data_IF_957892052007
#
_entry.id   IF_957892052007
#
_cell.length_a   1.000
_cell.length_b   1.000
_cell.length_c   1.000
_cell.angle_alpha   90.00
_cell.angle_beta   90.00
_cell.angle_gamma   90.00
#
_symmetry.space_group_name_H-M   'P 1'
#
loop_
_entity.id
_entity.type
_entity.pdbx_description
1 polymer ?
#
# COMPACT_ATOMS: atom_id res chain seq x y z
N UNK A 1 -0.17 3.81 0.57
CA UNK A 1 1.30 3.20 1.03
C UNK A 1 2.96 3.80 0.73
N UNK A 2 3.77 3.56 1.37
CA UNK A 2 4.98 4.46 1.37
C UNK A 2 5.95 4.12 2.28
N UNK A 3 7.10 4.65 2.13
CA UNK A 3 8.05 4.35 3.20
C UNK A 3 7.92 4.97 3.94
N UNK A 4 8.58 4.97 5.45
CA UNK A 4 8.21 5.59 6.51
C UNK A 4 8.72 6.91 6.08
N UNK A 5 7.89 8.48 6.81
CA UNK A 5 8.40 9.59 6.94
C UNK A 5 8.48 10.13 4.92
N UNK A 6 7.81 9.62 4.21
CA UNK A 6 7.91 10.07 2.56
C UNK A 6 6.22 10.88 2.66
N UNK A 7 5.72 11.03 3.77
CA UNK A 7 4.71 12.49 3.76
C UNK A 7 3.21 11.85 3.76
N UNK A 8 3.14 10.08 3.69
CA UNK A 8 1.83 9.90 4.01
C UNK A 8 0.73 10.56 4.64
N UNK A 9 1.27 10.47 6.18
CA UNK A 9 -0.02 11.48 6.86
C UNK A 9 0.02 12.93 6.44
N UNK A 10 0.76 13.47 6.05
CA UNK A 10 0.66 14.81 5.30
C UNK A 10 -0.48 14.61 3.90
N UNK A 11 -0.26 14.10 3.35
CA UNK A 11 -1.61 13.52 1.99
C UNK A 11 -2.41 13.14 2.58
N UNK A 12 -2.43 12.47 3.45
CA UNK A 12 -3.88 12.10 4.20
C UNK A 12 -5.01 13.02 5.03
N UNK A 13 -4.12 14.13 5.02
CA UNK A 13 -4.74 15.19 5.93
C UNK A 13 -5.49 16.11 4.98
N UNK A 14 -4.31 16.27 3.87
CA UNK A 14 -4.98 17.23 2.38
C UNK A 14 -6.31 16.51 1.85
N UNK A 15 -6.43 15.48 1.67
CA UNK A 15 -7.42 14.31 1.40
C UNK A 15 -8.43 14.67 2.28
N UNK A 16 -8.59 14.89 3.48
CA UNK A 16 -9.80 14.93 3.94
C UNK A 16 -9.96 16.04 4.29
N UNK A 17 -9.34 17.09 4.17
CA UNK A 17 -9.62 18.66 4.16
C UNK A 17 -10.62 19.00 2.91
N UNK A 18 -10.14 18.42 1.60
CA UNK A 18 -10.31 18.48 0.44
C UNK A 18 -11.83 17.90 0.42
N UNK A 19 -11.74 16.60 0.36
CA UNK A 19 -13.30 15.82 0.86
C UNK A 19 -14.36 16.24 1.74
N UNK A 20 -13.91 17.21 2.96
CA UNK A 20 -15.22 17.62 3.63
C UNK A 20 -15.18 18.97 3.13
N UNK A 21 -14.29 20.16 2.77
CA UNK A 21 -14.36 21.94 2.50
C UNK A 21 -14.61 21.51 0.83
N UNK A 22 -13.73 21.04 0.17
CA UNK A 22 -14.01 21.21 -1.14
C UNK A 22 -15.45 20.37 -2.20
N UNK A 23 -15.57 19.12 -1.44
CA UNK A 23 -16.89 17.95 -1.63
C UNK A 23 -17.65 18.11 -0.74
N UNK A 24 -17.35 19.09 0.48
CA UNK A 24 -18.89 18.70 1.16
C UNK A 24 -19.29 17.89 2.02
N UNK A 25 -18.59 16.49 1.71
CA UNK A 25 -18.50 15.01 2.87
C UNK A 25 -18.77 15.10 3.97
N UNK A 26 -19.41 14.40 4.42
CA UNK A 26 -19.15 13.84 5.79
C UNK A 26 -17.98 13.04 6.03
N UNK A 27 -16.45 13.78 6.37
CA UNK A 27 -15.82 13.30 6.93
C UNK A 27 -15.63 12.94 8.18
N UNK A 28 -14.85 11.45 8.88
CA UNK A 28 -14.68 11.50 9.85
C UNK A 28 -13.19 10.43 10.12
N UNK A 29 -12.29 11.25 10.66
CA UNK A 29 -11.19 10.87 11.16
C UNK A 29 -10.81 9.82 12.13
N UNK A 30 -10.48 8.60 12.13
CA UNK A 30 -10.22 7.46 13.49
C UNK A 30 -8.48 8.26 13.02
N UNK A 31 -7.68 8.55 14.32
CA UNK A 31 -7.06 9.36 14.44
C UNK A 31 -6.23 8.59 15.72
N UNK A 32 -5.19 7.52 15.52
CA UNK A 32 -4.65 6.94 16.91
C UNK A 32 -3.22 7.51 17.33
N UNK A 33 -2.45 8.31 16.29
CA UNK A 33 -1.14 8.73 16.66
C UNK A 33 -1.49 10.30 16.78
N UNK A 34 -2.43 10.58 16.63
CA UNK A 34 -2.95 12.61 16.90
C UNK A 34 -2.08 12.98 15.89
N UNK A 35 -1.55 12.37 14.30
CA UNK A 35 -0.62 13.20 13.68
C UNK A 35 -1.64 13.95 12.26
N UNK A 36 -2.78 13.25 12.53
CA UNK A 36 -3.65 13.86 11.46
C UNK A 36 -4.19 15.38 11.98
N UNK A 37 -4.49 14.98 13.24
CA UNK A 37 -5.88 16.16 13.27
C UNK A 37 -5.04 16.99 14.77
N UNK A 38 -4.15 16.89 15.07
CA UNK A 38 -3.06 17.47 16.51
C UNK A 38 -3.60 16.85 18.03
N UNK A 39 -2.67 17.25 18.97
CA UNK A 39 -2.76 16.18 20.30
C UNK A 39 -4.35 17.52 20.77
N UNK A 40 -4.80 18.57 20.62
CA UNK A 40 -5.13 19.32 20.81
C UNK A 40 -6.93 18.85 21.32
N UNK A 41 -7.90 19.57 22.31
CA UNK A 41 -9.13 18.96 22.30
C UNK A 41 -9.83 19.40 21.13
N UNK A 42 -9.61 20.81 20.15
CA UNK A 42 -9.91 21.25 19.40
C UNK A 42 -9.01 20.72 18.29
N UNK A 43 -9.64 19.88 17.00
CA UNK A 43 -8.89 19.53 16.04
C UNK A 43 -8.60 20.26 15.31
N UNK A 44 -6.97 20.34 14.91
CA UNK A 44 -6.31 21.51 13.92
C UNK A 44 -7.25 21.47 12.98
N UNK A 45 -7.03 22.75 12.49
CA UNK A 45 -7.76 23.18 11.44
C UNK A 45 -7.65 22.90 9.78
N UNK A 46 -6.07 22.50 9.88
CA UNK A 46 -5.44 21.72 8.69
C UNK A 46 -6.23 20.44 8.47
N UNK A 47 -7.22 19.86 8.84
CA UNK A 47 -8.21 18.58 8.48
C UNK A 47 -9.70 19.65 7.81
N UNK A 48 -9.90 20.75 7.87
CA UNK A 48 -11.20 21.63 7.23
C UNK A 48 -12.55 20.73 8.13
N UNK A 49 -13.40 21.20 7.51
CA UNK A 49 -14.95 20.18 8.74
C UNK A 49 -14.71 18.95 8.65
N UNK A 50 -13.57 18.26 8.17
CA UNK A 50 -13.77 16.88 8.93
C UNK A 50 -13.90 16.99 10.57
N UNK A 51 -14.43 15.52 10.56
CA UNK A 51 -14.79 15.65 12.31
C UNK A 51 -13.93 14.63 12.78
N UNK A 52 -12.91 14.68 14.01
CA UNK A 52 -11.71 13.76 14.36
C UNK A 52 -12.48 12.86 15.44
N UNK A 53 -12.39 11.63 15.66
CA UNK A 53 -12.48 10.24 16.54
C UNK A 53 -10.80 9.86 17.32
N UNK A 54 -10.70 10.64 18.41
CA UNK A 54 -9.63 10.10 18.53
C UNK A 54 -9.71 8.85 19.58
N UNK A 55 -8.25 7.77 18.77
CA UNK A 55 -8.49 6.95 19.38
C UNK A 55 -7.27 6.73 20.71
N UNK A 56 -7.95 6.37 21.69
CA UNK A 56 -7.26 6.48 22.75
C UNK A 56 -6.03 4.90 23.12
N UNK A 57 -6.37 4.13 22.60
CA UNK A 57 -5.04 2.85 22.73
C UNK A 57 -4.95 2.61 21.08
N UNK A 58 -4.01 2.27 20.71
CA UNK A 58 -3.74 1.27 19.10
C UNK A 58 -4.95 0.63 19.29
N UNK A 59 -5.15 -0.40 20.09
CA UNK A 59 -5.55 -1.70 20.28
C UNK A 59 -6.87 -1.41 20.25
N UNK A 60 -7.84 -0.70 20.11
CA UNK A 60 -9.13 -0.43 20.38
C UNK A 60 -9.48 0.51 18.82
N UNK A 61 -8.75 0.49 17.96
CA UNK A 61 -9.33 1.52 16.67
C UNK A 61 -9.84 0.57 15.77
N UNK A 62 -9.89 -0.56 16.00
CA UNK A 62 -11.25 -0.93 15.08
C UNK A 62 -12.43 -0.76 15.68
N UNK A 63 -12.51 -0.87 17.21
CA UNK A 63 -13.78 -0.65 17.53
C UNK A 63 -14.36 0.84 17.15
N UNK A 64 -13.68 1.72 17.26
CA UNK A 64 -13.93 3.15 17.04
C UNK A 64 -13.87 3.31 15.49
N UNK A 65 -13.22 2.53 14.49
CA UNK A 65 -13.69 2.81 13.11
C UNK A 65 -15.69 2.17 12.86
N UNK A 66 -15.73 1.01 13.87
CA UNK A 66 -17.04 0.80 13.66
C UNK A 66 -18.30 1.45 14.49
N UNK A 67 -17.80 2.41 15.47
CA UNK A 67 -18.69 3.48 16.02
C UNK A 67 -18.73 4.43 15.38
N UNK A 68 -17.25 4.85 14.41
CA UNK A 68 -17.89 6.06 13.60
C UNK A 68 -18.80 6.12 12.60
N UNK A 69 -19.38 4.86 12.34
CA UNK A 69 -20.34 4.32 11.14
C UNK A 69 -21.33 4.44 11.96
N UNK A 70 -21.84 3.93 13.10
CA UNK A 70 -23.03 4.00 14.12
C UNK A 70 -23.34 5.24 13.92
N UNK A 71 -22.54 5.97 14.64
CA UNK A 71 -22.84 7.17 15.12
C UNK A 71 -22.93 8.61 14.75
N UNK A 72 -21.98 8.54 13.60
CA UNK A 72 -21.82 9.67 13.13
C UNK A 72 -22.12 9.58 11.44
N UNK A 73 -22.86 8.75 10.82
CA UNK A 73 -23.47 8.48 9.33
C UNK A 73 -22.52 9.00 8.26
N UNK A 74 -21.19 8.34 8.64
CA UNK A 74 -19.68 9.36 7.36
C UNK A 74 -20.29 9.25 5.90
N UNK A 75 -19.62 9.43 4.91
CA UNK A 75 -19.98 9.66 3.68
C UNK A 75 -18.47 8.78 3.83
N UNK A 76 -17.39 9.16 4.51
CA UNK A 76 -16.00 8.45 4.16
C UNK A 76 -15.24 8.74 5.19
N UNK A 77 -14.45 7.92 5.79
CA UNK A 77 -13.69 7.47 6.70
C UNK A 77 -12.35 7.32 6.71
N UNK A 78 -11.28 8.38 7.45
CA UNK A 78 -10.05 8.62 7.18
C UNK A 78 -9.41 8.16 8.04
N UNK A 79 -9.12 6.63 7.85
CA UNK A 79 -7.75 6.31 8.74
C UNK A 79 -6.21 6.42 8.66
N UNK A 80 -5.79 6.66 10.06
CA UNK A 80 -4.50 6.77 9.84
C UNK A 80 -3.02 5.51 9.32
N UNK A 81 -3.42 4.36 10.01
CA UNK A 81 -2.56 3.43 9.74
C UNK A 81 -3.53 2.48 10.00
N UNK A 82 -3.28 1.25 8.89
CA UNK A 82 -4.55 -0.23 9.15
C UNK A 82 -3.00 -1.07 8.88
N UNK A 83 -3.02 -1.76 10.05
CA UNK A 83 -2.09 -2.51 10.58
C UNK A 83 -2.84 -4.45 11.04
N UNK A 84 -3.46 -4.40 11.57
CA UNK A 84 -4.39 -5.46 12.50
C UNK A 84 -5.55 -5.80 11.68
N UNK A 85 -5.62 -7.42 11.56
CA UNK A 85 -6.76 -8.14 11.40
C UNK A 85 -8.20 -7.35 11.67
N UNK A 86 -8.54 -7.27 13.22
CA UNK A 86 -9.37 -6.72 13.42
C UNK A 86 -10.10 -5.21 13.00
N UNK A 87 -8.91 -4.57 12.46
CA UNK A 87 -8.99 -3.29 11.72
C UNK A 87 -9.34 -3.30 9.98
N UNK A 88 -8.70 -4.52 9.61
CA UNK A 88 -8.46 -4.76 7.99
C UNK A 88 -10.52 -5.50 8.05
N UNK A 89 -10.96 -6.16 8.80
CA UNK A 89 -12.22 -6.77 8.86
C UNK A 89 -12.90 -5.89 9.51
N UNK A 90 -12.50 -4.46 10.08
CA UNK A 90 -13.94 -3.30 10.45
C UNK A 90 -13.45 -2.52 9.25
N UNK A 91 -12.87 -2.07 8.33
CA UNK A 91 -12.50 -1.94 7.12
C UNK A 91 -13.77 -2.38 5.95
N UNK A 92 -13.85 -3.71 5.79
CA UNK A 92 -13.82 -4.70 4.98
C UNK A 92 -15.69 -4.82 5.59
N UNK A 93 -16.00 -4.51 6.43
CA UNK A 93 -17.66 -3.95 7.15
C UNK A 93 -18.37 -2.73 6.82
N UNK A 94 -17.22 -1.99 6.94
CA UNK A 94 -17.56 -0.60 6.86
C UNK A 94 -17.90 0.00 5.23
N UNK A 95 -16.94 -0.55 4.14
CA UNK A 95 -17.04 -0.59 2.85
C UNK A 95 -17.95 -1.30 2.10
N UNK A 96 -18.44 -2.61 2.52
CA UNK A 96 -19.71 -2.95 2.57
C UNK A 96 -21.28 -2.59 2.68
N UNK A 97 -20.90 -1.18 3.94
CA UNK A 97 -22.01 -0.87 4.12
C UNK A 97 -22.28 0.41 2.99
N UNK A 98 -21.21 0.90 2.24
CA UNK A 98 -21.18 2.02 1.20
C UNK A 98 -20.75 3.28 1.57
N UNK A 99 -19.92 3.17 2.76
CA UNK A 99 -18.77 4.19 3.20
C UNK A 99 -17.87 4.19 2.29
N UNK A 100 -16.60 5.05 1.93
CA UNK A 100 -15.87 5.42 1.03
C UNK A 100 -14.73 5.21 2.36
N UNK A 101 -13.47 4.41 1.76
CA UNK A 101 -12.22 4.55 2.87
C UNK A 101 -11.04 5.18 2.12
N UNK A 102 -10.46 5.99 3.47
CA UNK A 102 -9.55 6.11 2.64
C UNK A 102 -8.16 5.66 3.89
N UNK A 103 -7.37 5.28 3.50
CA UNK A 103 -5.69 5.17 4.69
C UNK A 103 -4.91 4.92 4.39
N UNK A 104 -3.92 4.77 5.12
CA UNK A 104 -2.56 4.20 4.89
C UNK A 104 -2.98 3.36 5.88
N UNK A 105 -1.47 2.15 4.99
CA UNK A 105 -1.48 0.31 5.65
C UNK A 105 0.22 0.06 5.58
N UNK A 106 -0.06 -0.66 6.42
CA UNK A 106 1.63 -1.43 6.78
C UNK A 106 2.49 -1.60 5.53
N UNK A 107 2.90 -0.94 4.60
CA UNK A 107 3.90 -1.74 3.46
C UNK A 107 4.15 -0.28 2.41
N UNK A 108 5.06 -0.58 1.92
CA UNK A 108 5.26 0.60 0.55
C UNK A 108 5.46 0.07 -0.24
N UNK A 109 4.31 -1.13 -0.98
CA UNK A 109 3.86 -1.43 -2.41
C UNK A 109 3.26 -2.56 -2.38
N UNK A 110 2.22 -2.32 -3.53
CA UNK A 110 1.10 -3.74 -3.43
C UNK A 110 1.68 -4.96 -3.32
N UNK A 111 2.55 -5.00 -3.46
CA UNK A 111 2.85 -6.67 -3.91
C UNK A 111 3.51 -6.76 -1.86
N UNK A 112 4.24 -5.97 -1.36
CA UNK A 112 4.39 -6.04 0.53
C UNK A 112 2.64 -6.65 1.01
N UNK A 113 1.91 -5.66 0.43
CA UNK A 113 0.27 -6.02 0.97
C UNK A 113 -0.17 -7.71 0.89
N UNK A 114 0.27 -7.97 -1.08
CA UNK A 114 -0.14 -9.11 -1.03
C UNK A 114 0.38 -10.55 -0.14
N UNK A 115 1.64 -9.97 0.07
CA UNK A 115 2.48 -11.20 1.14
C UNK A 115 1.84 -11.28 2.36
N UNK A 116 1.51 -9.94 2.84
CA UNK A 116 0.98 -9.78 4.04
C UNK A 116 -0.44 -10.81 4.09
N UNK A 117 -0.46 -12.11 4.93
CA UNK A 117 -2.01 -12.68 5.58
C UNK A 117 -2.91 -11.48 5.56
N UNK A 118 -2.51 -10.76 7.03
CA UNK A 118 -3.65 -9.78 7.81
C UNK A 118 -3.79 -8.96 6.82
N UNK A 119 -3.23 -7.95 6.20
CA UNK A 119 -3.60 -7.29 5.54
C UNK A 119 -4.08 -7.48 3.74
N UNK A 120 -3.75 -8.70 2.84
CA UNK A 120 -4.23 -9.24 2.34
C UNK A 120 -5.80 -9.21 1.77
N UNK A 121 -6.40 -9.28 3.03
CA UNK A 121 -7.96 -8.82 2.98
C UNK A 121 -8.49 -7.64 2.55
N UNK A 122 -7.39 -6.98 2.74
CA UNK A 122 -7.82 -5.40 1.95
C UNK A 122 -7.87 -5.24 0.81
N UNK A 123 -7.68 -5.81 -0.28
CA UNK A 123 -6.94 -6.17 -1.56
C UNK A 123 -7.81 -7.63 -2.31
N UNK A 124 -8.83 -8.16 -1.29
CA UNK A 124 -9.87 -9.14 -1.98
C UNK A 124 -9.21 -10.47 -1.25
N UNK A 125 -8.44 -10.59 -0.73
CA UNK A 125 -8.27 -11.96 -0.05
C UNK A 125 -6.96 -12.74 -0.81
N UNK A 126 -5.95 -13.40 -0.45
CA UNK A 126 -5.41 -14.22 -1.40
C UNK A 126 -5.23 -15.66 -0.98
N UNK A 127 -5.81 -16.63 -1.25
CA UNK A 127 -5.97 -17.58 -1.35
C UNK A 127 -5.62 -18.82 -2.25
N UNK A 128 -4.81 -19.97 -1.65
CA UNK A 128 -4.84 -21.36 -2.45
C UNK A 128 -6.25 -21.77 -2.65
N UNK A 129 -6.39 -22.25 -4.56
CA UNK A 129 -7.64 -22.74 -4.87
C UNK A 129 -6.66 -23.56 -5.43
N UNK A 130 -7.54 -24.97 -5.33
CA UNK A 130 -6.88 -26.05 -5.89
C UNK A 130 -8.13 -26.55 -7.33
N UNK A 131 -7.70 -26.17 -8.50
CA UNK A 131 -8.62 -26.39 -9.61
C UNK A 131 -8.84 -27.84 -9.54
N UNK A 132 -9.87 -28.09 -10.80
CA UNK A 132 -10.20 -29.86 -11.11
C UNK A 132 -8.74 -29.69 -12.05
N UNK A 133 -8.92 -31.48 -12.68
CA UNK A 133 -8.00 -31.68 -13.59
C UNK A 133 -7.94 -30.98 -14.67
N UNK A 134 -9.58 -31.21 -15.45
CA UNK A 134 -9.67 -30.36 -16.59
C UNK A 134 -9.38 -28.94 -16.82
N UNK A 135 -9.92 -28.19 -15.59
CA UNK A 135 -9.59 -26.68 -15.20
C UNK A 135 -8.06 -26.46 -15.26
N UNK A 136 -7.38 -27.07 -14.83
CA UNK A 136 -5.87 -26.84 -14.52
C UNK A 136 -5.24 -27.21 -15.65
N UNK A 137 -5.43 -28.14 -16.66
CA UNK A 137 -5.18 -28.20 -18.13
C UNK A 137 -5.65 -27.06 -18.57
N UNK A 138 -6.59 -26.87 -18.73
CA UNK A 138 -7.38 -25.65 -19.65
C UNK A 138 -6.09 -24.59 -19.37
N UNK A 139 -6.06 -23.82 -18.58
CA UNK A 139 -5.47 -22.71 -17.87
C UNK A 139 -3.85 -22.96 -18.14
N UNK A 140 -3.47 -24.09 -18.05
CA UNK A 140 -2.05 -24.78 -18.09
C UNK A 140 -1.25 -24.33 -16.85
N UNK A 141 -2.11 -24.39 -16.22
CA UNK A 141 -1.40 -24.16 -14.39
C UNK A 141 -1.07 -25.28 -13.92
N UNK A 142 -0.40 -25.40 -12.65
CA UNK A 142 -0.65 -26.66 -11.48
C UNK A 142 -1.80 -26.78 -11.14
N UNK A 143 -2.37 -27.99 -10.50
CA UNK A 143 -3.74 -28.12 -9.94
C UNK A 143 -3.59 -26.80 -8.42
N UNK A 144 -2.90 -26.25 -7.60
CA UNK A 144 -3.30 -25.39 -6.82
C UNK A 144 -2.30 -24.05 -7.33
N UNK A 145 -3.85 -23.00 -7.34
CA UNK A 145 -2.93 -21.74 -7.52
C UNK A 145 -3.86 -20.23 -6.46
N UNK A 146 -2.72 -19.63 -6.43
CA UNK A 146 -3.18 -18.44 -5.76
C UNK A 146 -4.08 -17.80 -6.75
N UNK A 147 -5.32 -17.50 -5.76
CA UNK A 147 -6.49 -16.45 -6.50
C UNK A 147 -6.99 -15.67 -5.10
N UNK A 148 -7.35 -14.43 -5.85
CA UNK A 148 -8.49 -13.88 -4.55
C UNK A 148 -9.26 -14.10 -4.86
N UNK A 149 -10.34 -14.10 -3.21
CA UNK A 149 -11.29 -14.38 -2.78
C UNK A 149 -12.80 -13.78 -3.25
N UNK A 150 -12.13 -11.96 -2.45
CA UNK A 150 -13.13 -11.25 -3.11
C UNK A 150 -12.66 -9.87 -3.78
N UNK A 151 -14.08 -8.97 -4.00
CA UNK A 151 -13.61 -7.88 -4.40
C UNK A 151 -12.76 -6.93 -3.17
N UNK A 152 -12.12 -6.67 -3.92
CA UNK A 152 -10.77 -5.99 -2.53
C UNK A 152 -11.76 -4.34 -1.98
N UNK A 153 -11.66 -4.37 -0.64
CA UNK A 153 -12.15 -3.24 0.19
C UNK A 153 -11.77 -1.86 -0.15
N UNK A 154 -10.26 -1.54 -0.95
CA UNK A 154 -10.12 -0.51 -1.65
C UNK A 154 -9.80 -0.77 -3.36
N UNK A 155 -10.43 0.09 -3.90
CA UNK A 155 -10.46 0.00 -5.16
C UNK A 155 -9.22 0.66 -5.84
N UNK A 156 -8.49 1.44 -5.01
CA UNK A 156 -7.47 2.22 -5.98
C UNK A 156 -6.34 2.42 -4.55
N UNK A 157 -5.08 1.77 -4.71
CA UNK A 157 -3.72 1.93 -4.11
C UNK A 157 -3.01 3.25 -4.73
N UNK A 158 -2.57 3.87 -3.98
CA UNK A 158 -1.33 4.71 -4.19
C UNK A 158 -0.18 4.76 -3.40
N UNK A 159 1.28 4.79 -4.09
CA UNK A 159 2.51 4.14 -3.60
C UNK A 159 3.38 5.56 -3.56
N UNK A 160 3.21 6.20 -2.45
CA UNK A 160 3.74 7.25 -2.66
C UNK A 160 5.88 7.00 -2.81
N UNK A 161 5.95 7.33 -3.94
CA UNK A 161 7.63 7.35 -3.85
C UNK A 161 8.27 7.97 -3.05
N UNK A 162 8.20 9.45 -3.69
CA UNK A 162 8.59 10.40 -2.94
C UNK A 162 7.43 12.01 -2.75
N UNK A 163 7.87 12.73 -2.23
CA UNK A 163 7.01 14.03 -1.99
C UNK A 163 6.48 14.77 -2.54
N UNK A 164 6.80 14.65 -4.52
CA UNK A 164 6.04 15.13 -4.85
C UNK A 164 6.03 14.09 -6.35
N UNK A 165 5.73 12.89 -5.83
CA UNK A 165 5.83 11.41 -6.95
C UNK A 165 5.35 10.35 -6.78
N UNK A 166 4.10 9.84 -6.87
CA UNK A 166 3.30 8.83 -6.43
C UNK A 166 2.95 7.67 -8.10
N UNK A 167 2.75 6.25 -7.78
CA UNK A 167 2.15 5.51 -8.35
C UNK A 167 1.13 5.02 -8.21
N UNK A 168 0.03 5.05 -8.71
CA UNK A 168 -1.48 4.89 -8.67
C UNK A 168 -1.38 3.24 -9.21
N UNK A 169 -2.12 2.45 -8.68
CA UNK A 169 -3.08 1.28 -8.97
C UNK A 169 -4.69 1.96 -8.81
N UNK A 170 -4.62 1.86 -10.53
CA UNK A 170 -6.28 2.22 -10.77
C UNK A 170 -7.66 1.73 -10.28
N UNK A 171 -7.17 0.13 -10.57
CA UNK A 171 -8.19 -0.99 -10.21
C UNK A 171 -6.98 -2.15 -9.52
N UNK A 172 -7.07 -1.94 -8.12
CA UNK A 172 -6.57 -2.96 -7.54
C UNK A 172 -6.94 -4.41 -7.60
N UNK A 173 -8.29 -4.91 -7.92
CA UNK A 173 -8.38 -6.25 -8.41
C UNK A 173 -7.85 -6.61 -9.49
N UNK A 174 -8.06 -5.87 -10.58
CA UNK A 174 -7.05 -5.89 -12.08
C UNK A 174 -5.30 -6.06 -11.70
N UNK A 175 -4.73 -5.16 -10.96
CA UNK A 175 -3.38 -5.34 -10.28
C UNK A 175 -3.44 -6.13 -9.56
N UNK A 176 -3.99 -6.96 -8.73
CA UNK A 176 -3.70 -8.38 -7.90
C UNK A 176 -3.55 -9.18 -9.07
N UNK A 177 -4.67 -9.22 -9.23
CA UNK A 177 -4.89 -10.51 -10.50
C UNK A 177 -3.87 -10.66 -11.89
N UNK A 178 -3.09 -9.40 -12.08
CA UNK A 178 -2.22 -9.41 -13.35
C UNK A 178 -0.58 -10.35 -12.32
N UNK A 179 -0.75 -9.85 -10.92
CA UNK A 179 0.71 -9.72 -9.79
C UNK A 179 0.42 -11.32 -9.88
N UNK A 180 -0.68 -11.57 -9.36
CA UNK A 180 -0.88 -13.44 -9.23
C UNK A 180 -0.12 -14.65 -10.46
N UNK A 181 -0.61 -13.62 -11.37
CA UNK A 181 -0.33 -14.61 -12.69
C UNK A 181 0.95 -14.49 -13.56
N UNK A 182 1.47 -13.58 -12.48
CA UNK A 182 3.88 -13.24 -12.77
C UNK A 182 3.94 -12.26 -14.09
N UNK A 183 2.71 -11.55 -13.99
CA UNK A 183 2.60 -10.51 -15.58
C UNK A 183 2.57 -9.17 -14.51
N UNK A 184 3.36 -7.69 -15.77
CA UNK A 184 3.49 -6.65 -15.15
C UNK A 184 2.76 -6.20 -15.00
N UNK A 185 2.32 -5.78 -14.41
CA UNK A 185 0.69 -4.50 -12.78
C UNK A 185 1.21 -3.07 -14.12
N UNK A 186 0.24 -2.57 -15.15
CA UNK A 186 0.24 -1.38 -14.96
C UNK A 186 0.20 -0.38 -13.66
N UNK A 187 0.62 0.49 -14.34
CA UNK A 187 1.02 1.74 -13.34
C UNK A 187 0.65 3.11 -13.75
N UNK A 188 0.04 4.00 -12.95
CA UNK A 188 0.17 5.16 -13.30
C UNK A 188 0.84 6.00 -12.51
N UNK A 189 2.01 6.63 -13.27
CA UNK A 189 2.73 7.64 -12.30
C UNK A 189 2.65 9.02 -12.73
N UNK A 190 2.01 9.38 -10.98
CA UNK A 190 2.12 10.87 -11.76
C UNK A 190 2.95 11.93 -10.57
N UNK A 191 3.66 12.57 -11.41
CA UNK A 191 4.18 13.54 -10.25
C UNK A 191 4.21 15.13 -10.42
N UNK A 192 4.64 16.18 -9.77
CA UNK A 192 4.14 17.21 -9.83
C UNK A 192 6.18 18.10 -10.68
N UNK A 193 5.80 18.95 -11.93
CA UNK A 193 7.13 19.60 -12.57
C UNK A 193 7.58 20.36 -11.00
N UNK A 194 8.69 21.12 -12.36
CA UNK A 194 9.16 22.57 -11.43
C UNK A 194 8.06 23.52 -11.65
N UNK A 195 6.86 23.95 -12.41
CA UNK A 195 6.28 25.13 -12.29
C UNK A 195 5.13 24.39 -11.26
N UNK A 196 4.95 23.21 -10.57
CA UNK A 196 3.90 22.63 -10.03
C UNK A 196 2.39 22.16 -11.13
N UNK A 197 2.71 21.72 -12.20
CA UNK A 197 1.83 21.44 -13.00
C UNK A 197 2.06 19.71 -12.40
N UNK A 198 0.94 19.00 -12.33
CA UNK A 198 1.02 17.33 -12.36
C UNK A 198 0.72 16.85 -14.06
N UNK A 199 2.05 15.99 -13.96
CA UNK A 199 2.35 15.08 -15.60
C UNK A 199 1.79 13.53 -14.62
N UNK A 200 1.56 13.19 -15.87
CA UNK A 200 0.93 11.91 -15.90
C UNK A 200 1.10 10.63 -16.58
N UNK A 201 2.46 9.35 -16.22
CA UNK A 201 2.83 8.85 -17.45
C UNK A 201 2.31 7.28 -17.04
N UNK A 202 1.52 6.54 -17.94
CA UNK A 202 1.25 5.04 -17.54
C UNK A 202 2.49 4.10 -18.25
N UNK A 203 3.18 3.63 -16.84
CA UNK A 203 4.09 3.14 -17.20
C UNK A 203 4.05 1.57 -17.17
N UNK A 204 3.90 0.84 -18.08
CA UNK A 204 3.60 -1.11 -18.35
C UNK A 204 5.24 -1.30 -17.80
N UNK A 205 5.20 -2.13 -16.49
CA UNK A 205 7.43 -2.60 -15.39
C UNK A 205 7.15 -2.95 -17.49
N UNK A 206 8.72 -2.80 -17.37
CA UNK A 206 9.53 -3.70 -18.11
C UNK A 206 9.91 -4.84 -17.06
N UNK A 207 9.26 -6.29 -17.86
CA UNK A 207 9.70 -7.42 -16.66
C UNK A 207 11.15 -7.41 -16.95
N UNK A 208 12.28 -6.98 -15.97
CA UNK A 208 12.99 -7.68 -15.88
C UNK A 208 12.59 -9.10 -16.31
N UNK A 209 13.02 -10.07 -16.78
CA UNK A 209 12.83 -11.35 -17.45
C UNK A 209 14.16 -11.49 -16.64
N UNK A 210 14.43 -12.04 -15.41
CA UNK A 210 15.10 -12.90 -14.89
C UNK A 210 15.21 -14.20 -15.97
N UNK A 211 16.00 -13.59 -17.11
CA UNK A 211 15.93 -15.07 -18.14
C UNK A 211 17.13 -15.76 -17.20
N UNK A 212 16.98 -16.46 -16.87
CA UNK A 212 18.11 -17.72 -16.88
C UNK A 212 18.73 -17.97 -17.87
N UNK A 213 19.99 -17.28 -18.09
CA UNK A 213 20.77 -17.50 -19.03
C UNK A 213 21.62 -18.24 -18.36
N UNK A 214 21.28 -19.49 -18.93
CA UNK A 214 21.56 -21.11 -19.08
C UNK A 214 23.21 -20.17 -19.43
N UNK A 215 24.12 -20.18 -18.54
CA UNK A 215 25.62 -19.68 -19.16
C UNK A 215 26.45 -20.59 -19.84
N UNK A 216 26.90 -20.36 -20.89
CA UNK A 216 27.38 -20.37 -21.95
C UNK A 216 28.81 -20.28 -21.40
N UNK A 217 29.45 -21.10 -20.96
CA UNK A 217 31.02 -21.40 -19.73
C UNK A 217 31.56 -20.37 -20.81
N UNK A 218 31.50 -18.78 -20.54
CA UNK A 218 32.47 -17.62 -21.32
C UNK A 218 33.66 -18.01 -20.17
N UNK A 219 34.88 -18.50 -20.85
CA UNK A 219 36.31 -18.50 -20.19
C UNK A 219 36.13 -16.85 -19.56
N UNK A 220 36.91 -16.83 -17.88
CA UNK A 220 37.47 -15.74 -17.58
C UNK A 220 38.16 -15.91 -17.69
N UNK A 221 39.16 -14.49 -18.62
CA UNK A 221 40.30 -14.03 -18.00
C UNK A 221 40.65 -13.69 -16.98
N UNK A 222 41.84 -13.89 -16.35
CA UNK A 222 42.21 -13.52 -14.98
C UNK A 222 42.41 -11.94 -14.58
N UNK A 223 41.01 -11.11 -14.44
CA UNK A 223 41.21 -10.31 -14.07
C UNK A 223 41.57 -10.00 -12.25
N UNK A 224 42.37 -10.10 -11.77
CA UNK A 224 42.73 -10.36 -10.10
C UNK A 224 42.24 -8.33 -9.35
N UNK A 225 40.77 -8.27 -9.21
CA UNK A 225 40.93 -6.81 -8.42
C UNK A 225 41.92 -6.51 -7.31
N UNK A 226 43.07 -6.05 -7.04
CA UNK A 226 43.80 -5.98 -5.75
C UNK A 226 42.84 -4.85 -4.84
N UNK A 227 41.97 -5.65 -4.01
CA UNK A 227 41.87 -4.65 -3.11
C UNK A 227 42.42 -4.09 -1.63
N UNK A 228 42.68 -2.56 -1.80
CA UNK A 228 43.84 -2.64 -0.31
C UNK A 228 42.69 -2.48 0.72
N UNK A 229 43.18 -2.50 2.30
CA UNK A 229 42.56 -2.45 3.08
C UNK A 229 42.78 -1.22 3.58
N UNK A 230 42.30 -0.36 3.90
CA UNK A 230 43.00 1.30 4.34
C UNK A 230 43.30 0.85 6.20
N UNK A 231 44.24 1.31 6.55
CA UNK A 231 44.45 1.21 8.30
C UNK A 231 44.92 -0.07 8.87
N UNK A 232 45.09 -1.14 8.05
CA UNK A 232 45.74 -2.40 8.45
C UNK A 232 47.55 -1.94 9.29
N UNK A 233 47.93 -2.50 10.66
CA UNK A 233 48.84 -2.08 11.21
C UNK A 233 49.72 -4.15 10.82
N UNK A 234 50.74 -4.00 10.15
CA UNK A 234 50.74 -5.30 10.21
C UNK A 234 51.27 -5.92 10.92
N UNK A 235 51.72 -5.44 12.19
CA UNK A 235 52.10 -6.17 13.69
C UNK A 235 50.95 -7.11 13.96
N UNK A 236 50.04 -6.86 13.84
CA UNK A 236 48.50 -7.12 13.98
C UNK A 236 48.24 -8.46 13.27
N UNK A 237 48.35 -8.60 12.51
CA UNK A 237 48.24 -9.74 11.40
C UNK A 237 49.17 -11.10 11.41
N UNK A 238 50.20 -10.83 12.34
CA UNK A 238 50.71 -12.05 12.46
C UNK A 238 51.38 -12.31 13.83
N UNK A 239 50.13 -12.33 14.57
CA UNK A 239 50.43 -12.98 16.07
C UNK A 239 49.38 -13.99 16.10
#
# INVERSE_FOLDING_TARGET
LGRPGVGKTTMLREVARVLADDLNKRVVIVDTSNEIAGDGDIPHPAIGHARRMQVTTPTRQHAVMIEAVENHMPEVIVIDEIGTELEAQAARTIAERGVQLVGTAHGNTLENLMMNPTLADLIGGIQTVTLGDEEAKRRGTQKSILERMSPPTFGIVVEIQDWDKVAIHPDVGEAVDVTLRGQPTVTEIRWLDKAGEVKVEKKVPITSTKKTIKGKRLTRGNNLHKLYLFGINRGRLEQ
#
